data_IF_561544173565
#
_entry.id   IF_561544173565
#
_cell.length_a   1.000
_cell.length_b   1.000
_cell.length_c   1.000
_cell.angle_alpha   90.00
_cell.angle_beta   90.00
_cell.angle_gamma   90.00
#
_symmetry.space_group_name_H-M   'P 1'
#
loop_
_entity.id
_entity.type
_entity.pdbx_description
1 polymer ?
#
# COMPACT_ATOMS: atom_id res chain seq x y z
N UNK A 1 -6.79 -10.45 11.06
CA UNK A 1 -7.22 -8.85 10.49
C UNK A 1 -7.31 -9.16 8.89
N UNK A 2 -7.50 -7.61 8.14
CA UNK A 2 -7.47 -7.78 6.58
C UNK A 2 -6.17 -6.89 6.57
N UNK A 3 -5.18 -7.35 6.15
CA UNK A 3 -3.80 -6.49 6.35
C UNK A 3 -3.47 -5.84 4.63
N UNK A 4 -4.10 -4.91 3.79
CA UNK A 4 -3.30 -4.41 2.45
C UNK A 4 -2.41 -3.09 2.75
N UNK A 5 -1.96 -2.73 1.72
CA UNK A 5 -0.64 -1.55 1.41
C UNK A 5 -1.71 -0.38 2.41
N UNK A 6 -2.95 0.01 2.17
CA UNK A 6 -3.29 1.20 3.03
C UNK A 6 -3.40 1.15 4.56
N UNK A 7 -3.93 -0.13 5.30
CA UNK A 7 -3.17 -0.33 6.71
C UNK A 7 -2.25 -0.48 7.09
N UNK A 8 -1.21 -1.40 5.90
CA UNK A 8 0.50 -1.02 6.42
C UNK A 8 0.67 0.26 6.66
N UNK A 9 0.46 1.38 6.05
CA UNK A 9 1.13 2.59 5.82
C UNK A 9 0.41 2.72 7.10
N UNK A 10 -0.89 2.81 7.56
CA UNK A 10 -1.32 3.97 8.84
C UNK A 10 -0.68 3.24 10.06
N UNK A 11 -0.75 2.00 10.16
CA UNK A 11 0.26 0.89 10.91
C UNK A 11 1.48 1.43 11.05
N UNK A 12 2.38 1.54 9.99
CA UNK A 12 3.58 1.74 9.82
C UNK A 12 3.75 3.50 10.18
N UNK A 13 3.48 4.22 10.18
CA UNK A 13 3.21 5.68 10.86
C UNK A 13 2.72 5.86 12.40
N UNK A 14 1.28 5.53 12.43
CA UNK A 14 0.98 4.96 13.93
C UNK A 14 2.05 4.68 15.28
N UNK A 15 2.88 3.84 14.93
CA UNK A 15 3.90 3.16 15.65
C UNK A 15 5.32 3.85 15.33
N UNK A 16 5.36 4.39 14.93
CA UNK A 16 6.66 4.64 14.05
C UNK A 16 7.78 3.75 13.52
N UNK A 17 7.16 2.32 12.82
CA UNK A 17 7.86 1.29 12.11
C UNK A 17 9.01 1.24 11.40
N UNK A 18 10.13 1.57 12.22
CA UNK A 18 11.33 1.62 11.36
C UNK A 18 11.89 -0.06 10.75
N UNK A 19 11.64 -0.86 10.67
CA UNK A 19 11.77 -2.07 9.67
C UNK A 19 11.11 -1.95 8.47
N UNK A 20 12.01 -1.89 7.75
CA UNK A 20 11.71 -2.04 6.39
C UNK A 20 10.00 -2.62 6.05
N UNK A 21 9.01 -1.95 5.40
CA UNK A 21 7.67 -2.73 5.30
C UNK A 21 8.04 -4.10 4.64
N UNK A 22 8.84 -4.46 3.49
CA UNK A 22 8.61 -5.99 3.12
C UNK A 22 9.13 -7.00 4.26
N UNK A 23 9.60 -6.49 5.68
CA UNK A 23 9.92 -7.32 6.75
C UNK A 23 9.22 -7.19 7.73
N UNK A 24 8.59 -5.73 7.82
CA UNK A 24 7.69 -5.60 9.02
C UNK A 24 6.53 -6.33 9.12
N UNK A 25 5.81 -7.13 7.82
CA UNK A 25 4.64 -7.20 7.82
C UNK A 25 3.85 -8.29 8.85
N UNK A 26 5.03 -9.26 9.83
CA UNK A 26 4.43 -9.81 10.76
C UNK A 26 4.28 -8.90 12.13
N UNK A 27 5.35 -7.72 12.40
CA UNK A 27 4.99 -6.79 13.41
C UNK A 27 3.25 -5.47 13.17
N UNK A 28 3.25 -5.34 11.89
CA UNK A 28 2.66 -4.88 11.75
C UNK A 28 0.75 -5.72 12.23
N UNK A 29 1.02 -6.96 11.49
CA UNK A 29 -0.08 -7.38 11.53
C UNK A 29 -0.59 -7.45 13.32
N UNK A 30 0.53 -7.79 14.14
CA UNK A 30 0.55 -8.22 15.57
C UNK A 30 -0.25 -6.51 15.96
N UNK A 31 -0.09 -5.83 15.48
CA UNK A 31 -0.72 -4.15 15.97
C UNK A 31 -1.79 -4.44 15.62
N UNK A 32 -2.24 -4.42 14.16
CA UNK A 32 -3.76 -4.38 13.81
C UNK A 32 -4.50 -4.88 14.65
N UNK A 33 -4.00 -6.71 15.13
CA UNK A 33 -4.61 -7.86 15.42
C UNK A 33 -5.14 -7.44 17.34
N UNK A 34 -4.34 -6.54 17.64
CA UNK A 34 -4.38 -5.78 18.91
C UNK A 34 -5.51 -4.68 18.84
N UNK A 35 -5.81 -3.95 17.65
CA UNK A 35 -6.52 -2.74 17.58
C UNK A 35 -7.65 -3.05 17.19
N UNK A 36 -8.04 -4.25 16.33
CA UNK A 36 -9.55 -5.15 15.82
C UNK A 36 -10.46 -5.13 17.26
N UNK A 37 -11.74 -4.45 17.40
CA UNK A 37 -12.45 -4.57 17.95
C UNK A 37 -13.00 -5.76 18.01
N UNK A 38 -13.66 -6.34 19.13
CA UNK A 38 -14.26 -7.71 19.24
C UNK A 38 -15.83 -7.30 18.23
N UNK A 39 -16.25 -6.21 18.74
CA UNK A 39 -17.53 -5.59 17.74
C UNK A 39 -17.48 -5.10 16.63
N UNK A 40 -18.00 -5.40 15.62
CA UNK A 40 -17.77 -4.97 14.35
C UNK A 40 -16.15 -4.80 13.86
N UNK A 41 -15.78 -5.50 13.66
CA UNK A 41 -14.59 -5.60 12.99
C UNK A 41 -14.28 -5.49 11.52
N UNK A 42 -15.54 -5.52 10.68
CA UNK A 42 -15.39 -5.24 9.37
C UNK A 42 -15.48 -3.55 8.88
N UNK A 43 -16.43 -3.33 9.93
CA UNK A 43 -16.32 -1.55 10.41
C UNK A 43 -14.89 -1.15 10.58
N UNK A 44 -13.67 -1.79 11.15
CA UNK A 44 -12.41 -1.08 11.42
C UNK A 44 -11.80 -1.48 10.20
N UNK A 45 -11.71 -2.91 9.65
CA UNK A 45 -11.10 -3.20 8.47
C UNK A 45 -11.59 -1.69 7.45
N UNK A 46 -12.74 -1.38 7.46
CA UNK A 46 -13.49 -0.41 6.34
C UNK A 46 -12.70 1.03 6.67
N UNK A 47 -12.73 1.38 7.79
CA UNK A 47 -12.44 2.41 8.54
C UNK A 47 -10.50 3.03 8.21
N UNK A 48 -10.00 1.82 8.52
CA UNK A 48 -8.95 1.89 8.32
C UNK A 48 -8.46 2.04 7.01
N UNK A 49 -8.48 1.31 5.76
CA UNK A 49 -8.93 1.02 4.22
C UNK A 49 -9.32 2.88 3.67
N UNK A 50 -10.08 3.34 4.21
CA UNK A 50 -10.86 4.74 4.16
C UNK A 50 -9.82 6.08 4.68
N UNK A 51 -9.26 5.99 5.28
CA UNK A 51 -8.70 6.68 6.20
C UNK A 51 -7.15 5.90 5.37
N UNK A 52 -6.69 5.23 5.20
CA UNK A 52 -5.33 5.65 4.10
C UNK A 52 -5.50 5.90 2.71
N UNK A 53 -6.70 5.56 2.34
CA UNK A 53 -7.19 6.02 1.24
C UNK A 53 -7.26 7.25 0.76
N UNK A 54 -7.48 7.92 1.61
CA UNK A 54 -8.18 9.22 1.62
C UNK A 54 -7.75 10.73 2.70
N UNK A 55 -7.48 10.87 4.01
CA UNK A 55 -6.50 10.81 4.77
C UNK A 55 -4.84 10.78 4.92
N UNK A 56 -4.32 9.66 5.38
CA UNK A 56 -3.03 9.04 5.20
C UNK A 56 -2.61 8.79 4.31
N UNK A 57 -2.60 9.32 3.25
CA UNK A 57 -2.16 9.28 2.04
C UNK A 57 -0.51 9.19 2.15
N UNK A 58 -0.03 7.92 0.60
CA UNK A 58 1.59 8.15 0.57
C UNK A 58 2.38 9.31 0.86
N UNK A 59 1.79 10.37 -0.07
CA UNK A 59 2.94 11.36 -0.39
C UNK A 59 1.33 12.56 0.68
N UNK A 60 2.09 13.76 1.43
CA UNK A 60 1.52 14.80 1.81
C UNK A 60 -0.07 14.49 2.56
N UNK A 61 0.18 13.53 3.54
CA UNK A 61 -1.03 12.99 4.66
C UNK A 61 -1.56 14.43 5.11
N UNK A 62 -2.76 13.98 4.85
CA UNK A 62 -4.08 15.21 5.36
C UNK A 62 -3.46 15.00 7.03
N UNK A 63 -2.58 15.00 7.84
CA UNK A 63 -2.38 15.03 9.08
C UNK A 63 -3.21 15.90 10.39
N UNK A 64 -3.99 16.96 9.35
CA UNK A 64 -4.27 17.65 10.63
C UNK A 64 -6.06 17.13 10.64
N UNK A 65 -6.33 16.88 9.77
CA UNK A 65 -7.78 16.05 9.79
C UNK A 65 -7.82 14.57 9.82
N UNK A 66 -6.39 13.89 10.86
CA UNK A 66 -6.43 12.36 10.76
C UNK A 66 -7.04 11.86 12.79
N UNK A 67 -7.83 11.55 12.57
CA UNK A 67 -8.63 11.48 13.92
C UNK A 67 -7.53 10.58 14.33
N UNK A 68 -6.73 9.77 14.44
CA UNK A 68 -5.42 9.20 15.17
C UNK A 68 -4.60 10.57 15.22
N UNK A 69 -4.70 11.47 15.32
CA UNK A 69 -3.33 12.53 15.32
C UNK A 69 -2.57 12.63 16.13
N UNK A 70 -3.42 12.43 16.85
CA UNK A 70 -2.72 12.53 18.76
C UNK A 70 -1.95 11.24 18.93
N UNK A 71 -2.07 10.30 18.93
CA UNK A 71 -1.82 8.94 19.03
C UNK A 71 -0.31 8.89 18.08
N UNK A 72 -0.60 9.39 17.11
CA UNK A 72 0.64 8.84 15.64
C UNK A 72 1.57 9.46 15.89
N UNK A 73 2.91 8.60 16.47
CA UNK A 73 3.86 8.47 16.89
C UNK A 73 5.12 9.32 15.20
N UNK A 74 4.60 8.84 14.53
CA UNK A 74 5.26 9.45 13.18
C UNK A 74 4.98 10.91 12.87
N UNK A 75 3.62 11.75 13.32
CA UNK A 75 3.35 12.49 13.53
C UNK A 75 4.22 13.65 14.35
N UNK A 76 3.83 13.22 15.49
CA UNK A 76 5.10 13.38 16.92
C UNK A 76 6.33 13.67 16.55
N UNK A 77 6.84 12.61 16.28
CA UNK A 77 8.11 12.85 15.68
C UNK A 77 8.95 13.63 14.51
N UNK A 78 7.89 14.02 13.66
CA UNK A 78 7.26 15.49 13.09
C UNK A 78 7.58 14.79 11.21
N UNK A 79 7.97 13.65 10.76
CA UNK A 79 8.07 13.10 9.61
C UNK A 79 7.09 11.45 9.45
N UNK A 80 5.72 11.99 9.01
CA UNK A 80 4.74 10.56 8.73
C UNK A 80 5.32 10.50 7.64
N UNK A 81 5.89 10.88 6.42
CA UNK A 81 5.88 10.72 5.00
C UNK A 81 7.22 9.70 4.82
N UNK A 82 8.11 9.82 5.89
CA UNK A 82 9.26 8.64 5.97
C UNK A 82 8.79 7.50 6.19
N UNK A 83 7.95 6.96 6.69
CA UNK A 83 7.09 6.20 6.94
C UNK A 83 6.05 5.31 5.88
N UNK A 84 6.04 4.16 5.35
CA UNK A 84 6.48 3.04 5.78
C UNK A 84 8.19 3.13 4.96
N UNK A 85 9.04 2.21 5.86
CA UNK A 85 10.45 2.26 5.46
C UNK A 85 10.65 1.62 4.19
N UNK A 86 11.25 1.61 2.85
CA UNK A 86 11.07 1.02 2.09
C UNK A 86 12.90 0.47 1.82
N UNK A 87 12.92 -0.55 1.69
CA UNK A 87 14.22 -1.11 0.92
C UNK A 87 14.28 -0.26 0.02
N UNK A 88 15.74 0.36 -0.39
CA UNK A 88 16.13 0.51 -1.74
C UNK A 88 15.87 -0.46 -3.16
N UNK A 89 14.89 0.29 -4.35
CA UNK A 89 14.58 -0.70 -5.59
C UNK A 89 16.21 -1.16 -5.77
N UNK A 90 16.10 -2.20 -6.10
CA UNK A 90 17.10 -2.77 -7.17
C UNK A 90 16.80 -2.47 -8.69
N UNK A 91 18.11 -2.60 -9.74
CA UNK A 91 17.88 -2.17 -10.70
C UNK A 91 16.81 -3.06 -11.37
N UNK A 92 16.00 -2.56 -12.20
CA UNK A 92 15.06 -3.09 -13.24
C UNK A 92 15.53 -3.51 -14.37
N UNK A 93 15.53 -5.15 -14.44
CA UNK A 93 16.33 -5.57 -15.92
C UNK A 93 15.56 -4.39 -17.20
N UNK A 94 16.25 -4.09 -17.73
CA UNK A 94 15.65 -3.82 -19.46
C UNK A 94 15.68 -4.85 -20.06
N UNK A 95 14.13 -4.45 -20.34
CA UNK A 95 13.60 -5.86 -21.38
C UNK A 95 13.59 -5.02 -22.86
N UNK A 96 13.94 -5.58 -23.92
CA UNK A 96 13.81 -5.09 -25.31
C UNK A 96 12.68 -5.74 -25.81
N UNK A 97 11.63 -5.20 -26.22
CA UNK A 97 10.92 -6.12 -27.11
C UNK A 97 10.48 -5.31 -28.08
N UNK A 98 9.92 -5.95 -29.16
CA UNK A 98 9.21 -5.63 -30.53
C UNK A 98 7.46 -5.85 -30.38
N UNK A 99 6.85 -5.24 -31.06
CA UNK A 99 5.38 -5.13 -31.14
C UNK A 99 5.24 -5.09 -32.58
N UNK A 100 4.66 -6.04 -33.41
CA UNK A 100 3.85 -5.79 -34.59
C UNK A 100 2.35 -5.77 -34.72
N UNK A 101 2.06 -4.93 -35.67
CA UNK A 101 0.65 -4.93 -36.09
C UNK A 101 0.39 -5.42 -37.25
N UNK A 102 -0.13 -6.28 -37.57
CA UNK A 102 -0.83 -7.26 -38.70
C UNK A 102 -2.09 -7.34 -39.05
N UNK A 103 -2.27 -6.86 -40.58
CA UNK A 103 -3.70 -6.54 -40.57
C UNK A 103 -4.19 -7.10 -41.75
N UNK A 104 -5.15 -8.18 -42.30
CA UNK A 104 -5.41 -8.70 -43.33
C UNK A 104 -5.60 -7.74 -44.10
N UNK A 105 -6.36 -7.99 -45.63
CA UNK A 105 -6.80 -7.39 -46.29
C UNK A 105 -8.31 -6.45 -46.06
N UNK A 106 -8.62 -7.26 -45.67
CA UNK A 106 -10.39 -6.63 -44.88
C UNK A 106 -9.92 -5.87 -44.06
N UNK A 107 -9.13 -5.65 -43.37
CA UNK A 107 -8.78 -4.84 -42.33
C UNK A 107 -9.02 -5.43 -40.81
N UNK A 108 -9.02 -6.76 -40.82
CA UNK A 108 -8.80 -7.57 -39.55
C UNK A 108 -7.79 -7.51 -39.11
N UNK A 109 -7.59 -7.17 -37.46
CA UNK A 109 -5.96 -7.39 -36.52
C UNK A 109 -5.84 -8.60 -36.34
N UNK A 110 -4.49 -8.92 -36.41
CA UNK A 110 -4.06 -10.08 -35.88
C UNK A 110 -4.10 -9.99 -34.29
N UNK A 111 -4.87 -10.59 -33.49
CA UNK A 111 -4.83 -11.16 -32.17
C UNK A 111 -4.25 -12.14 -31.26
N UNK A 112 -3.27 -11.90 -30.41
CA UNK A 112 -3.14 -13.27 -29.88
C UNK A 112 -3.00 -13.51 -28.21
N UNK A 113 -4.04 -14.58 -28.01
CA UNK A 113 -3.99 -15.04 -25.99
C UNK A 113 -2.76 -14.99 -25.99
N UNK A 114 -2.05 -13.86 -24.65
CA UNK A 114 -1.25 -14.62 -23.97
C UNK A 114 -1.23 -15.75 -23.17
N UNK A 115 -0.13 -16.73 -23.11
CA UNK A 115 -0.63 -18.19 -22.35
C UNK A 115 -0.98 -17.74 -20.97
N UNK A 116 -0.97 -18.68 -20.56
CA UNK A 116 -1.44 -18.88 -18.96
C UNK A 116 -0.40 -18.40 -18.12
N UNK A 117 0.74 -18.62 -18.24
CA UNK A 117 1.95 -18.12 -17.29
C UNK A 117 2.39 -16.85 -17.81
N UNK A 118 2.31 -15.81 -16.81
CA UNK A 118 2.55 -13.84 -16.72
C UNK A 118 4.26 -14.54 -16.76
#
# INVERSE_FOLDING_TARGET
AVVDGNVERVVSRLFSIVTPLSEAKGDIRTYVERMVPATRPGDFAQAMMDLGATICTPRRPRCGLCPLREDCSAIISGDAERFPVRLPKGEKPLRRGAAFVAVRGDGAILLRKRGHKG
#
